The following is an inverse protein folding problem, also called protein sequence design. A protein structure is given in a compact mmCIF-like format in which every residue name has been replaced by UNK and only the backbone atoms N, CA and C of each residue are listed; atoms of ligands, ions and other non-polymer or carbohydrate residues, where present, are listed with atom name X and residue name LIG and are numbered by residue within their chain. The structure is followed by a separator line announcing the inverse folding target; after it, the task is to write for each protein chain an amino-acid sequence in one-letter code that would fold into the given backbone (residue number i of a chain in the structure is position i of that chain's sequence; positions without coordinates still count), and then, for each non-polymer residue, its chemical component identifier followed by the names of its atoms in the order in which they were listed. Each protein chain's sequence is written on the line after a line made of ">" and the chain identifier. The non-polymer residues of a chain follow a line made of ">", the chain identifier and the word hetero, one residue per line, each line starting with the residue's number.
data_IF_855122215617
#
_entry.id   IF_855122215617
#
_cell.length_a   1.000
_cell.length_b   1.000
_cell.length_c   1.000
_cell.angle_alpha   90.00
_cell.angle_beta   90.00
_cell.angle_gamma   90.00
#
_symmetry.space_group_name_H-M   'P 1'
#
loop_
_entity.id
_entity.type
_entity.pdbx_description
1 polymer ?
#
# COMPACT_ATOMS: atom_id res chain seq x y z
N UNK A 1 -4.19 -2.56 27.13
CA UNK A 1 -5.06 -2.74 25.66
C UNK A 1 -3.55 -2.35 24.78
N UNK A 2 -3.29 -3.39 23.78
CA UNK A 2 -2.28 -2.54 22.67
C UNK A 2 -3.00 -2.60 21.71
N UNK A 3 -2.86 -1.48 20.54
CA UNK A 3 -3.48 -1.42 19.11
C UNK A 3 -2.90 -2.05 18.30
N UNK A 4 -3.65 -2.48 17.27
CA UNK A 4 -3.08 -3.16 16.57
C UNK A 4 -3.42 -2.52 15.19
N UNK A 5 -1.94 -2.22 14.59
CA UNK A 5 -1.96 -1.36 13.61
C UNK A 5 -1.19 -2.27 11.77
N UNK A 6 -2.48 -1.62 11.03
CA UNK A 6 -2.31 -1.76 10.16
C UNK A 6 -1.93 -0.89 8.90
N UNK A 7 -1.55 -1.38 7.71
CA UNK A 7 -1.24 -1.39 6.40
C UNK A 7 -2.35 -1.73 5.21
N UNK A 8 -2.19 -0.47 4.28
CA UNK A 8 -2.66 -0.74 3.32
C UNK A 8 -1.51 -0.96 1.75
N UNK A 9 -1.94 -2.13 1.00
CA UNK A 9 -0.96 -2.61 0.14
C UNK A 9 -1.68 -1.52 -1.56
N UNK A 10 -1.37 -0.59 -2.27
CA UNK A 10 -1.74 0.20 -2.93
C UNK A 10 -1.81 -0.66 -4.25
N UNK A 11 -3.02 -1.63 -4.44
CA UNK A 11 -2.41 -2.70 -5.58
C UNK A 11 -3.40 -1.77 -6.97
N UNK A 12 -3.93 -0.86 -6.81
CA UNK A 12 -4.92 -0.31 -7.65
C UNK A 12 -4.26 1.45 -8.43
N UNK A 13 -2.97 1.53 -7.61
CA UNK A 13 -1.78 2.79 -8.05
C UNK A 13 -1.47 3.45 -6.91
N UNK A 14 -0.45 3.47 -6.79
CA UNK A 14 0.05 4.91 -6.17
C UNK A 14 0.94 5.85 -6.31
N UNK A 15 0.98 7.39 -5.62
CA UNK A 15 1.49 8.83 -6.27
C UNK A 15 1.50 9.71 -4.86
N UNK A 16 1.89 10.81 -5.57
CA UNK A 16 2.05 11.96 -4.52
C UNK A 16 0.66 12.55 -4.62
N UNK A 17 0.18 12.45 -5.79
CA UNK A 17 -1.09 13.44 -5.87
C UNK A 17 -2.15 12.88 -6.35
N UNK A 18 -3.65 13.15 -5.63
CA UNK A 18 -5.22 12.43 -6.72
C UNK A 18 -5.74 12.95 -7.76
N UNK A 19 -5.77 12.10 -8.50
CA UNK A 19 -7.01 12.03 -9.83
C UNK A 19 -5.97 12.58 -10.70
N UNK A 20 -4.82 12.30 -10.57
CA UNK A 20 -3.77 12.61 -11.57
C UNK A 20 -2.61 11.44 -11.98
N UNK A 21 -1.95 11.45 -12.74
CA UNK A 21 -0.90 10.53 -13.49
C UNK A 21 0.46 11.06 -12.93
N UNK A 22 0.56 12.80 -12.94
CA UNK A 22 1.44 13.50 -12.13
C UNK A 22 2.26 12.93 -11.06
N UNK A 23 3.50 12.57 -10.63
CA UNK A 23 4.21 11.73 -9.39
C UNK A 23 2.95 10.23 -8.82
N UNK A 24 2.51 9.30 -10.17
CA UNK A 24 2.14 8.42 -10.05
C UNK A 24 3.21 7.30 -10.29
N UNK A 25 2.96 6.33 -8.94
CA UNK A 25 4.39 4.95 -9.34
C UNK A 25 3.56 4.29 -9.90
N UNK A 26 4.27 3.33 -10.60
CA UNK A 26 4.09 2.13 -10.95
C UNK A 26 3.89 0.56 -10.13
N UNK A 27 2.35 0.30 -10.17
CA UNK A 27 2.71 -0.91 -9.09
C UNK A 27 3.02 -2.26 -9.54
N UNK A 28 3.89 -2.32 -9.08
CA UNK A 28 4.68 -4.05 -9.45
C UNK A 28 4.59 -4.81 -8.60
N UNK A 29 4.74 -5.89 -8.36
CA UNK A 29 5.11 -7.32 -7.34
C UNK A 29 6.37 -6.64 -6.57
N UNK A 30 7.71 -5.62 -7.04
CA UNK A 30 8.81 -5.40 -6.32
C UNK A 30 8.53 -4.27 -5.61
N UNK A 31 7.40 -3.39 -5.92
CA UNK A 31 6.93 -2.26 -4.78
C UNK A 31 6.21 -2.55 -4.13
N UNK A 32 5.11 -3.40 -4.13
CA UNK A 32 4.60 -3.93 -3.02
C UNK A 32 4.86 -4.93 -2.51
N UNK A 33 5.98 -5.55 -2.58
CA UNK A 33 7.43 -6.24 -1.49
C UNK A 33 7.74 -5.55 -1.18
N UNK A 34 7.95 -4.25 -1.28
CA UNK A 34 8.72 -3.05 -0.77
C UNK A 34 8.07 -2.46 0.39
N UNK A 35 6.82 -2.49 0.39
CA UNK A 35 6.09 -1.83 1.26
C UNK A 35 5.73 -2.90 2.22
N UNK A 36 5.44 -4.12 1.91
CA UNK A 36 5.12 -5.34 2.81
C UNK A 36 5.97 -5.53 3.74
N UNK A 37 7.70 -5.41 3.09
CA UNK A 37 8.37 -5.73 4.34
C UNK A 37 8.88 -4.49 4.93
N UNK A 38 8.33 -3.44 4.42
CA UNK A 38 8.58 -1.94 5.31
C UNK A 38 7.70 -1.77 6.43
N UNK A 39 6.42 -2.79 6.40
CA UNK A 39 4.91 -2.86 7.00
C UNK A 39 5.84 -3.54 8.43
N UNK A 40 6.37 -5.02 8.19
CA UNK A 40 6.85 -5.91 8.95
C UNK A 40 7.78 -5.16 9.30
N UNK A 41 8.92 -4.92 8.80
CA UNK A 41 9.71 -4.11 10.00
C UNK A 41 9.87 -3.02 11.14
N UNK A 42 8.24 -2.85 10.37
CA UNK A 42 8.14 -1.45 11.36
C UNK A 42 7.15 -2.16 12.23
N UNK A 43 6.91 -3.11 12.66
CA UNK A 43 6.24 -3.75 13.65
C UNK A 43 4.48 -3.47 13.19
N UNK A 44 3.66 -3.21 11.93
CA UNK A 44 2.68 -3.35 11.81
C UNK A 44 1.98 -4.82 12.29
N UNK A 45 0.73 -4.99 12.42
CA UNK A 45 0.08 -6.37 12.67
C UNK A 45 -0.36 -6.97 11.39
N UNK A 46 -0.16 -6.32 10.54
CA UNK A 46 -0.38 -7.04 9.29
C UNK A 46 -0.70 -5.54 7.93
N UNK A 47 -1.00 -6.21 6.78
CA UNK A 47 -1.35 -5.37 5.52
C UNK A 47 -3.03 -5.72 5.12
N UNK A 48 -3.51 -5.03 4.23
CA UNK A 48 -4.60 -5.21 3.56
C UNK A 48 -5.10 -4.99 2.71
N UNK A 49 -4.87 -6.13 1.63
CA UNK A 49 -5.55 -5.80 0.19
C UNK A 49 -6.47 -5.71 -0.28
N UNK A 50 -6.92 -4.62 -1.35
CA UNK A 50 -8.01 -4.35 -1.58
C UNK A 50 -7.93 -5.21 -2.10
N UNK A 51 -9.73 -5.41 -2.60
CA UNK A 51 -10.28 -6.09 -3.72
C UNK A 51 -11.67 -5.00 -3.92
N UNK A 52 -11.94 -4.82 -5.34
CA UNK A 52 -13.07 -4.05 -5.92
C UNK A 52 -12.64 -3.69 -7.12
N UNK A 53 -13.80 -3.02 -8.31
CA UNK A 53 -13.08 -2.16 -9.51
C UNK A 53 -12.81 -0.81 -9.32
N UNK A 54 -11.84 -0.62 -9.90
CA UNK A 54 -11.72 0.63 -10.31
C UNK A 54 -12.98 1.54 -10.88
N UNK A 55 -13.54 2.70 -10.12
CA UNK A 55 -14.40 3.08 -10.11
C UNK A 55 -14.43 4.52 -11.23
#
# INVERSE_FOLDING_TARGET
>A
MSLNMFWFLPTHGDGHYLGTEEGSRPVDHGYLQQIAQAADRLGYTGVLIPTGPIV
#
